data_IF_929051845903
#
_entry.id   IF_929051845903
#
_cell.length_a   1.000
_cell.length_b   1.000
_cell.length_c   1.000
_cell.angle_alpha   90.00
_cell.angle_beta   90.00
_cell.angle_gamma   90.00
#
_symmetry.space_group_name_H-M   'P 1'
#
loop_
_entity.id
_entity.type
_entity.pdbx_description
1 polymer ?
#
# COMPACT_ATOMS: atom_id res chain seq x y z
N UNK A 1 54.45 36.96 -47.32
CA UNK A 1 55.29 37.52 -46.20
C UNK A 1 55.21 37.01 -45.10
N UNK A 2 56.80 36.68 -44.40
CA UNK A 2 57.00 35.69 -43.74
C UNK A 2 56.89 36.84 -42.32
N UNK A 3 56.84 36.15 -41.26
CA UNK A 3 57.16 36.87 -39.65
C UNK A 3 56.24 36.96 -38.86
N UNK A 4 55.33 35.89 -38.04
CA UNK A 4 56.45 35.62 -36.82
C UNK A 4 56.19 36.66 -35.96
N UNK A 5 55.74 36.34 -34.03
CA UNK A 5 56.03 36.50 -33.00
C UNK A 5 55.21 36.03 -32.33
N UNK A 6 55.24 34.74 -31.76
CA UNK A 6 55.71 34.25 -30.13
C UNK A 6 54.41 35.11 -29.03
N UNK A 7 53.64 34.44 -27.80
CA UNK A 7 54.22 33.62 -27.14
C UNK A 7 53.45 33.13 -26.23
N UNK A 8 53.28 31.68 -25.89
CA UNK A 8 52.96 30.98 -25.16
C UNK A 8 52.43 31.71 -23.69
N UNK A 9 51.04 31.29 -23.32
CA UNK A 9 51.09 31.09 -21.63
C UNK A 9 50.42 29.61 -21.60
N UNK A 10 50.69 28.51 -21.37
CA UNK A 10 50.04 27.47 -20.58
C UNK A 10 49.03 28.14 -19.28
N UNK A 11 48.04 27.68 -19.24
CA UNK A 11 47.01 27.73 -17.93
C UNK A 11 46.35 26.62 -17.41
N UNK A 12 46.52 25.95 -17.77
CA UNK A 12 45.76 24.40 -17.78
C UNK A 12 45.48 24.70 -15.89
N UNK A 13 43.85 24.99 -15.42
CA UNK A 13 43.10 24.33 -14.62
C UNK A 13 42.29 23.88 -14.82
N UNK A 14 42.78 22.34 -14.07
CA UNK A 14 41.89 21.21 -14.00
C UNK A 14 41.45 21.31 -12.74
N UNK A 15 40.30 21.99 -12.54
CA UNK A 15 39.57 21.43 -11.48
C UNK A 15 38.77 19.73 -11.66
N UNK A 16 40.25 19.02 -10.88
CA UNK A 16 39.79 17.71 -10.15
C UNK A 16 38.49 17.87 -9.50
N UNK A 17 37.23 18.03 -9.65
CA UNK A 17 36.50 17.88 -8.55
C UNK A 17 36.40 16.14 -8.18
N UNK A 18 36.85 16.08 -6.65
CA UNK A 18 36.87 14.70 -6.12
C UNK A 18 35.69 13.90 -6.04
N UNK A 19 36.26 12.55 -6.40
CA UNK A 19 34.47 11.70 -6.27
C UNK A 19 33.71 11.83 -5.40
N UNK A 20 32.64 12.14 -5.35
CA UNK A 20 31.68 11.69 -4.36
C UNK A 20 31.13 10.33 -4.62
N UNK A 21 31.75 9.47 -3.87
CA UNK A 21 30.96 8.10 -4.10
C UNK A 21 29.70 8.10 -4.02
N UNK A 22 29.55 7.35 -5.44
CA UNK A 22 27.93 7.31 -5.50
C UNK A 22 27.58 5.72 -4.78
N UNK A 23 27.01 5.94 -3.57
CA UNK A 23 26.15 5.17 -2.80
C UNK A 23 25.15 4.84 -3.57
N UNK A 24 25.17 3.85 -4.31
CA UNK A 24 24.23 2.68 -5.32
C UNK A 24 23.17 2.36 -3.83
N UNK A 25 22.18 3.06 -3.79
CA UNK A 25 21.38 2.62 -2.66
C UNK A 25 20.39 0.91 -3.25
N UNK A 26 21.35 0.27 -2.65
CA UNK A 26 20.55 -1.08 -2.86
C UNK A 26 19.00 -0.86 -2.86
N UNK A 27 18.29 -0.72 -3.84
CA UNK A 27 16.69 -1.43 -3.36
C UNK A 27 17.00 -2.94 -3.93
N UNK A 28 16.96 -3.19 -2.48
CA UNK A 28 16.22 -4.86 -2.13
C UNK A 28 14.92 -4.96 -2.95
N UNK A 29 15.17 -5.81 -4.07
CA UNK A 29 14.05 -6.24 -5.08
C UNK A 29 12.91 -7.66 -3.78
N UNK A 30 12.68 -7.20 -2.79
CA UNK A 30 11.80 -8.36 -2.62
C UNK A 30 10.85 -9.21 -3.19
N UNK A 31 11.80 -10.19 -3.54
CA UNK A 31 11.40 -11.46 -3.87
C UNK A 31 9.79 -11.83 -3.52
N UNK A 32 9.29 -11.48 -4.92
CA UNK A 32 7.62 -12.06 -4.26
C UNK A 32 7.54 -13.10 -3.77
N UNK A 33 7.22 -12.96 -2.60
CA UNK A 33 6.75 -14.56 -1.79
C UNK A 33 5.60 -15.10 -2.82
N UNK A 34 5.74 -16.58 -3.21
CA UNK A 34 4.70 -17.58 -3.24
C UNK A 34 3.75 -17.46 -2.92
N UNK A 35 4.06 -17.57 -1.35
CA UNK A 35 3.06 -17.58 -0.50
C UNK A 35 1.38 -16.69 -0.67
N UNK A 36 0.35 -17.17 -0.12
CA UNK A 36 -0.77 -16.48 -0.47
C UNK A 36 -1.07 -15.57 1.11
N UNK A 37 -1.09 -13.92 0.53
CA UNK A 37 -1.07 -13.00 1.73
C UNK A 37 -2.45 -12.85 1.62
N UNK A 38 -3.19 -12.46 2.52
CA UNK A 38 -4.58 -11.49 2.64
C UNK A 38 -4.49 -9.93 2.93
N UNK A 39 -4.89 -9.16 2.15
CA UNK A 39 -4.74 -7.71 2.23
C UNK A 39 -6.50 -7.08 2.79
N UNK A 40 -6.67 -6.59 4.17
CA UNK A 40 -8.04 -5.89 4.11
C UNK A 40 -7.81 -4.28 4.05
N UNK A 41 -8.30 -4.27 2.83
CA UNK A 41 -8.23 -2.52 2.93
C UNK A 41 -9.11 -2.02 2.70
N UNK A 42 -9.19 -0.71 3.51
CA UNK A 42 -10.21 -0.04 4.46
C UNK A 42 -9.72 1.56 3.06
N UNK A 43 -10.34 1.36 1.89
CA UNK A 43 -10.26 2.59 1.51
C UNK A 43 -11.29 3.62 1.20
N UNK A 44 -10.39 4.84 1.58
CA UNK A 44 -11.43 6.34 2.10
C UNK A 44 -10.83 7.27 1.05
N UNK A 45 -11.57 8.55 1.57
CA UNK A 45 -11.56 10.14 1.33
C UNK A 45 -10.06 10.75 2.44
N UNK A 46 -9.82 12.24 1.88
CA UNK A 46 -9.44 12.83 2.97
C UNK A 46 -10.30 13.20 3.71
N UNK A 47 -11.93 13.17 3.56
CA UNK A 47 -12.68 13.90 4.43
C UNK A 47 -13.31 12.53 5.12
N UNK A 48 -13.47 12.40 6.19
CA UNK A 48 -13.85 11.47 6.95
C UNK A 48 -15.80 11.93 7.38
N UNK A 49 -16.54 11.23 7.58
CA UNK A 49 -17.64 11.31 8.98
C UNK A 49 -17.82 10.24 9.75
N UNK A 50 -18.43 10.57 10.36
CA UNK A 50 -18.65 9.76 12.15
C UNK A 50 -19.08 8.34 11.50
N UNK A 51 -19.59 7.83 10.13
CA UNK A 51 -19.78 6.69 9.76
C UNK A 51 -18.56 5.95 9.34
N UNK A 52 -18.14 6.78 8.30
CA UNK A 52 -16.47 6.31 8.06
C UNK A 52 -15.52 6.03 8.92
N UNK A 53 -15.69 6.92 10.13
CA UNK A 53 -14.07 6.37 11.14
C UNK A 53 -15.22 5.20 11.91
N UNK A 54 -16.37 5.18 12.10
CA UNK A 54 -16.87 4.09 12.77
C UNK A 54 -16.95 2.53 11.77
N UNK A 55 -16.64 2.60 10.83
CA UNK A 55 -16.35 1.75 9.77
C UNK A 55 -15.21 1.13 9.90
N UNK A 56 -14.32 1.48 9.62
CA UNK A 56 -12.75 1.71 9.98
C UNK A 56 -12.21 1.13 10.64
N UNK A 57 -12.20 1.82 12.14
CA UNK A 57 -12.65 1.44 13.40
C UNK A 57 -12.99 0.11 14.16
N UNK A 58 -14.05 -0.09 13.76
CA UNK A 58 -14.42 -1.89 13.92
C UNK A 58 -14.34 -2.46 13.06
N UNK A 59 -13.89 -2.66 11.82
CA UNK A 59 -12.84 -2.77 10.92
C UNK A 59 -11.91 -3.85 11.77
N UNK A 60 -11.20 -2.40 11.58
CA UNK A 60 -9.55 -2.85 12.46
C UNK A 60 -9.79 -3.54 13.59
N UNK A 61 -11.02 -3.58 14.86
CA UNK A 61 -11.02 -4.14 15.84
C UNK A 61 -10.94 -5.53 15.91
N UNK A 62 -12.00 -5.52 14.78
CA UNK A 62 -12.49 -7.15 14.52
C UNK A 62 -11.71 -8.01 13.55
N UNK A 63 -10.31 -7.34 12.95
CA UNK A 63 -9.28 -8.00 12.43
C UNK A 63 -7.95 -8.33 13.68
N UNK A 64 -7.82 -7.29 13.85
CA UNK A 64 -6.78 -7.02 15.31
C UNK A 64 -6.89 -8.14 16.24
N UNK A 65 -8.62 -8.16 16.78
CA UNK A 65 -8.68 -9.22 17.87
C UNK A 65 -8.72 -10.59 17.45
N UNK A 66 -9.53 -10.77 16.53
CA UNK A 66 -9.66 -12.06 15.81
C UNK A 66 -8.36 -12.80 15.13
N UNK A 67 -7.76 -12.21 14.37
CA UNK A 67 -6.23 -12.64 13.95
C UNK A 67 -4.86 -12.05 14.19
N UNK A 68 -4.93 -11.70 15.36
CA UNK A 68 -3.44 -11.27 15.96
C UNK A 68 -2.29 -11.76 15.21
N UNK A 69 -2.06 -13.67 15.38
CA UNK A 69 -1.21 -14.32 14.64
C UNK A 69 -0.90 -13.91 13.40
N UNK A 70 -1.85 -13.84 12.86
CA UNK A 70 -1.96 -14.21 11.26
C UNK A 70 -1.51 -12.58 10.73
N UNK A 71 -1.55 -11.57 11.54
CA UNK A 71 -0.88 -10.23 11.66
C UNK A 71 0.28 -10.13 11.86
N UNK A 72 0.73 -10.71 13.22
CA UNK A 72 2.05 -10.80 13.42
C UNK A 72 2.81 -11.35 12.35
N UNK A 73 2.26 -12.71 11.72
CA UNK A 73 3.13 -14.13 10.71
C UNK A 73 3.10 -12.98 9.66
N UNK A 74 2.13 -11.74 8.96
CA UNK A 74 2.02 -10.96 7.66
C UNK A 74 1.28 -11.74 6.80
N UNK A 75 0.87 -12.62 7.17
CA UNK A 75 0.08 -13.59 6.60
C UNK A 75 -1.77 -12.81 6.37
N UNK A 76 -1.89 -11.78 7.42
CA UNK A 76 -2.83 -10.73 7.14
C UNK A 76 -2.53 -9.69 7.08
N UNK A 77 -2.58 -8.31 6.25
CA UNK A 77 -2.11 -7.00 6.69
C UNK A 77 -3.82 -6.08 6.23
N UNK A 78 -3.85 -5.48 7.45
CA UNK A 78 -4.64 -4.05 7.53
C UNK A 78 -3.81 -3.29 6.97
N UNK A 79 -4.76 -2.10 5.66
CA UNK A 79 -4.46 -1.09 5.07
C UNK A 79 -5.43 -0.15 4.85
N UNK A 80 -5.51 0.89 5.82
CA UNK A 80 -5.83 2.13 5.49
C UNK A 80 -5.41 2.76 4.26
N UNK A 81 -6.30 3.47 3.07
CA UNK A 81 -5.84 3.82 2.13
C UNK A 81 -6.89 5.09 1.52
N UNK A 82 -6.11 6.30 1.60
CA UNK A 82 -6.18 7.15 1.15
C UNK A 82 -6.21 7.06 -0.40
N UNK A 83 -7.66 6.65 -1.25
CA UNK A 83 -7.46 7.02 -2.71
C UNK A 83 -7.25 8.13 -3.64
N UNK A 84 -7.50 9.41 -2.75
CA UNK A 84 -7.19 10.53 -3.36
C UNK A 84 -5.80 11.00 -3.56
N UNK A 85 -4.91 10.33 -2.77
CA UNK A 85 -4.12 10.74 -2.92
C UNK A 85 -3.23 9.93 -4.51
N UNK A 86 -2.16 10.53 -5.01
CA UNK A 86 -2.14 9.96 -6.89
C UNK A 86 -1.45 8.75 -6.97
N UNK A 87 -0.85 8.43 -6.27
CA UNK A 87 -0.41 6.58 -5.99
C UNK A 87 -1.25 5.63 -5.62
N UNK A 88 -2.93 5.98 -5.34
CA UNK A 88 -4.12 5.09 -5.11
C UNK A 88 -5.22 5.38 -5.96
N UNK A 89 -5.11 6.30 -6.72
CA UNK A 89 -5.87 6.28 -7.78
C UNK A 89 -6.07 5.42 -8.25
N UNK A 90 -5.28 4.14 -8.60
CA UNK A 90 -6.03 2.94 -9.67
C UNK A 90 -6.87 2.31 -8.86
N UNK A 91 -6.44 1.98 -7.76
CA UNK A 91 -7.55 1.50 -7.08
C UNK A 91 -9.07 1.98 -7.11
N UNK A 92 -9.57 2.83 -7.12
CA UNK A 92 -10.87 3.08 -7.65
C UNK A 92 -11.70 2.64 -9.15
N UNK A 93 -10.85 2.49 -10.04
CA UNK A 93 -10.89 1.88 -11.29
C UNK A 93 -10.74 0.24 -11.23
N UNK A 94 -9.72 -0.01 -10.00
CA UNK A 94 -9.85 -1.62 -10.33
C UNK A 94 -10.55 -2.07 -9.18
N UNK A 95 -11.56 -1.70 -8.11
CA UNK A 95 -12.22 -2.23 -7.47
C UNK A 95 -13.63 -1.61 -7.66
N UNK A 96 -13.61 -0.47 -8.41
CA UNK A 96 -14.92 0.22 -9.01
C UNK A 96 -15.70 0.77 -7.60
N UNK A 97 -14.74 1.44 -7.12
CA UNK A 97 -15.17 2.32 -5.92
C UNK A 97 -15.87 3.56 -5.87
N UNK A 98 -17.18 3.31 -5.57
CA UNK A 98 -17.80 4.97 -5.24
C UNK A 98 -18.11 5.50 -3.87
N UNK A 99 -17.90 4.77 -3.00
CA UNK A 99 -17.87 4.94 -1.72
C UNK A 99 -16.54 4.47 -1.05
N UNK A 100 -16.59 4.82 0.63
CA UNK A 100 -15.73 4.06 1.76
C UNK A 100 -15.92 2.62 1.63
N UNK A 101 -14.82 2.05 1.09
CA UNK A 101 -15.22 0.37 1.23
C UNK A 101 -14.06 -0.77 1.98
N UNK A 102 -14.38 -2.17 2.80
CA UNK A 102 -13.63 -2.80 3.07
C UNK A 102 -13.50 -3.63 2.13
N UNK A 103 -12.12 -3.96 1.48
CA UNK A 103 -12.01 -4.65 0.35
C UNK A 103 -11.62 -5.84 1.29
N UNK A 104 -11.37 -7.10 0.93
CA UNK A 104 -10.58 -8.28 1.00
C UNK A 104 -10.23 -9.10 0.06
N UNK A 105 -8.54 -8.87 0.26
CA UNK A 105 -7.90 -9.25 -0.85
C UNK A 105 -6.70 -10.52 -0.94
N UNK A 106 -6.95 -11.70 -1.72
CA UNK A 106 -5.63 -12.44 -1.97
C UNK A 106 -4.81 -11.78 -2.82
N UNK A 107 -3.61 -12.35 -2.11
CA UNK A 107 -2.37 -11.74 -3.47
C UNK A 107 -1.28 -13.12 -3.09
N UNK A 108 -0.80 -13.46 -4.44
CA UNK A 108 -0.21 -14.32 -4.39
C UNK A 108 1.00 -14.60 -5.77
N UNK A 109 2.45 -14.55 -5.35
CA UNK A 109 3.21 -14.08 -6.12
C UNK A 109 3.25 -12.63 -6.81
N UNK A 110 2.72 -11.71 -5.77
CA UNK A 110 2.25 -10.40 -6.52
C UNK A 110 1.67 -9.69 -7.32
N UNK A 111 0.44 -10.60 -7.34
CA UNK A 111 -0.57 -10.79 -8.12
C UNK A 111 -1.50 -10.94 -7.41
N UNK A 112 -2.93 -10.31 -7.70
CA UNK A 112 -4.12 -10.44 -6.89
C UNK A 112 -4.82 -11.67 -7.83
N UNK A 113 -5.35 -12.50 -7.07
CA UNK A 113 -6.25 -13.41 -6.90
C UNK A 113 -7.33 -13.68 -7.02
N UNK A 114 -8.00 -13.28 -5.90
CA UNK A 114 -9.36 -12.99 -5.64
C UNK A 114 -9.33 -11.62 -4.70
N UNK A 115 -10.75 -11.26 -4.36
CA UNK A 115 -11.03 -10.10 -3.88
C UNK A 115 -12.81 -9.95 -3.47
N UNK A 116 -13.14 -9.69 -2.64
CA UNK A 116 -14.70 -9.19 -2.17
C UNK A 116 -14.80 -8.26 -1.56
N UNK A 117 -15.79 -7.51 -1.48
CA UNK A 117 -16.03 -5.73 -1.24
C UNK A 117 -17.49 -6.63 -0.10
N UNK A 118 -16.63 -5.76 0.85
CA UNK A 118 -17.52 -6.10 2.39
C UNK A 118 -18.64 -5.42 2.42
N UNK A 119 -20.12 -4.50 1.19
CA UNK A 119 -20.91 -4.27 1.55
C UNK A 119 -21.48 -4.26 2.48
N UNK A 120 -21.84 -5.03 3.50
CA UNK A 120 -22.90 -5.27 4.63
C UNK A 120 -22.35 -4.12 5.66
N UNK A 121 -20.93 -3.83 5.60
CA UNK A 121 -20.11 -3.15 7.13
C UNK A 121 -21.14 -1.48 7.03
N UNK A 122 -21.73 -1.34 5.51
CA UNK A 122 -23.06 -0.23 5.86
C UNK A 122 -24.33 -0.55 6.30
N UNK A 123 -24.45 -1.67 6.45
CA UNK A 123 -26.05 -2.25 7.05
C UNK A 123 -25.83 -2.42 8.47
N UNK A 124 -24.76 -2.63 9.03
CA UNK A 124 -24.12 -3.16 10.08
C UNK A 124 -23.62 -1.99 10.71
N UNK A 125 -23.72 -0.86 10.61
CA UNK A 125 -23.32 0.30 11.52
C UNK A 125 -24.18 0.65 12.91
N UNK A 126 -25.38 -0.52 12.74
CA UNK A 126 -26.40 0.14 14.38
C UNK A 126 -26.11 -1.28 15.70
N UNK A 127 -25.36 -2.17 14.80
CA UNK A 127 -24.86 -3.65 15.68
C UNK A 127 -23.42 -4.00 15.40
N UNK A 128 -22.87 -3.14 16.67
CA UNK A 128 -21.42 -3.85 16.52
C UNK A 128 -21.33 -5.31 16.52
N UNK A 129 -21.92 -5.73 17.56
CA UNK A 129 -21.90 -7.40 17.30
C UNK A 129 -21.68 -8.18 15.79
N UNK A 130 -22.74 -8.20 15.35
CA UNK A 130 -23.09 -8.49 14.10
C UNK A 130 -22.34 -7.89 12.66
N UNK A 131 -21.60 -6.48 13.23
CA UNK A 131 -21.04 -6.33 12.20
C UNK A 131 -19.30 -6.69 12.43
N UNK A 132 -18.85 -7.35 13.98
CA UNK A 132 -17.69 -7.64 14.05
C UNK A 132 -18.02 -9.17 13.48
N UNK A 133 -19.05 -9.89 13.55
CA UNK A 133 -18.62 -11.56 13.20
C UNK A 133 -19.01 -11.19 11.79
N UNK A 134 -19.52 -10.65 10.87
CA UNK A 134 -19.42 -10.47 9.57
C UNK A 134 -18.20 -10.46 8.91
N UNK A 135 -17.13 -9.60 9.23
CA UNK A 135 -16.19 -8.86 9.00
C UNK A 135 -14.97 -10.17 9.79
N UNK A 136 -15.10 -10.59 10.55
CA UNK A 136 -14.40 -11.78 10.80
C UNK A 136 -14.37 -12.94 10.22
N UNK A 137 -15.76 -13.05 9.73
CA UNK A 137 -16.37 -14.42 9.15
C UNK A 137 -15.64 -14.42 7.58
N UNK A 138 -15.68 -13.39 7.00
CA UNK A 138 -14.97 -13.25 5.88
C UNK A 138 -13.59 -12.92 5.46
N UNK A 139 -13.11 -12.72 6.97
CA UNK A 139 -11.56 -12.93 6.58
C UNK A 139 -10.94 -14.25 7.16
N UNK A 140 -11.66 -14.70 7.73
CA UNK A 140 -11.36 -16.32 8.33
C UNK A 140 -11.76 -16.95 6.45
N UNK A 141 -12.86 -16.79 6.09
CA UNK A 141 -12.77 -17.26 4.71
C UNK A 141 -11.79 -17.02 3.89
N UNK A 142 -11.09 -16.06 3.75
CA UNK A 142 -9.94 -15.50 2.99
C UNK A 142 -9.00 -16.01 3.54
N UNK A 143 -8.46 -16.63 5.20
CA UNK A 143 -7.49 -16.84 5.51
C UNK A 143 -7.20 -19.04 5.07
N UNK A 144 -8.32 -19.60 5.50
CA UNK A 144 -8.38 -21.07 5.22
C UNK A 144 -8.41 -21.58 3.76
N UNK A 145 -8.78 -20.75 2.83
CA UNK A 145 -8.91 -21.12 0.94
C UNK A 145 -7.28 -21.42 0.80
#
# INVERSE_FOLDING_TARGET
>A
MKNHKKLIFVGLVVFVFLAGKIAASETVAEIPSEEAKIVAYYFHGTFRCPSCTKIETWSYEAIKNSFPTALEEGKLLWRPVNVEKPENKHFVEQYNLFTKSLIITEMKGGKQIRWKNLNKVWELLRNQEEFVSYVTEEVRGFLEH
#
